data_IF_890226827229
#
_entry.id   IF_890226827229
#
_cell.length_a   1.000
_cell.length_b   1.000
_cell.length_c   1.000
_cell.angle_alpha   90.00
_cell.angle_beta   90.00
_cell.angle_gamma   90.00
#
_symmetry.space_group_name_H-M   'P 1'
#
loop_
_entity.id
_entity.type
_entity.pdbx_description
1 polymer ?
#
# COMPACT_ATOMS: atom_id res chain seq x y z
N UNK A 1 2.42 -8.36 -8.24
CA UNK A 1 2.02 -7.04 -7.77
C UNK A 1 2.86 -7.10 -6.98
N UNK A 2 3.71 -6.13 -6.54
CA UNK A 2 4.44 -5.35 -5.05
C UNK A 2 3.44 -5.37 -3.74
N UNK A 3 3.81 -5.39 -2.63
CA UNK A 3 3.47 -5.45 -1.72
C UNK A 3 2.65 -3.80 -1.22
N UNK A 4 3.68 -3.34 -1.80
CA UNK A 4 3.22 -1.42 -1.14
C UNK A 4 2.26 -1.20 -2.01
N UNK A 5 2.03 -1.75 -3.79
CA UNK A 5 1.42 -1.06 -4.51
C UNK A 5 -0.22 -1.20 -4.10
N UNK A 6 -0.33 -2.65 -3.36
CA UNK A 6 -1.76 -3.28 -2.76
C UNK A 6 -1.69 -2.97 -1.51
N UNK A 7 -1.26 -2.19 -0.73
CA UNK A 7 -1.60 -1.51 0.20
C UNK A 7 -2.20 -0.06 -0.25
N UNK A 8 -1.37 0.77 -1.00
CA UNK A 8 -2.24 1.69 -1.67
C UNK A 8 -3.41 1.75 -2.39
N UNK A 9 -3.52 0.63 -3.39
CA UNK A 9 -4.59 -0.16 -3.89
C UNK A 9 -5.51 -0.10 -2.84
N UNK A 10 -5.68 -0.66 -2.16
CA UNK A 10 -6.81 -1.41 -0.41
C UNK A 10 -6.94 -0.38 0.26
N UNK A 11 -6.16 0.70 0.46
CA UNK A 11 -6.40 1.96 1.32
C UNK A 11 -7.45 3.07 0.40
N UNK A 12 -7.15 2.92 -1.07
CA UNK A 12 -8.00 3.93 -1.52
C UNK A 12 -9.58 3.26 -2.25
N UNK A 13 -9.57 2.00 -2.36
CA UNK A 13 -10.75 1.27 -2.34
C UNK A 13 -11.81 1.06 -0.95
N UNK A 14 -11.09 1.81 -0.20
CA UNK A 14 -11.89 1.56 1.34
C UNK A 14 -12.64 2.87 1.38
N UNK A 15 -12.35 3.73 0.18
CA UNK A 15 -13.02 5.11 0.19
C UNK A 15 -13.92 5.18 -1.11
N UNK A 16 -13.51 3.77 -1.69
CA UNK A 16 -14.36 4.01 -3.26
C UNK A 16 -13.58 4.82 -4.32
N UNK A 17 -12.52 4.69 -4.11
CA UNK A 17 -11.22 5.28 -5.22
C UNK A 17 -10.33 4.64 -5.49
N UNK A 18 -9.48 5.09 -6.99
CA UNK A 18 -8.44 4.44 -7.71
C UNK A 18 -7.41 5.35 -7.67
N UNK A 19 -6.05 5.01 -8.05
CA UNK A 19 -5.03 5.65 -8.07
C UNK A 19 -4.64 6.03 -9.42
N UNK A 20 -5.12 5.50 -10.09
CA UNK A 20 -4.88 5.90 -12.01
C UNK A 20 -5.47 6.46 -12.84
N UNK A 21 -5.20 6.75 -13.55
CA UNK A 21 -5.93 7.77 -14.98
C UNK A 21 -6.43 9.51 -14.13
N UNK A 22 -5.57 9.61 -13.21
CA UNK A 22 -6.07 10.92 -12.38
C UNK A 22 -5.50 12.25 -13.29
N UNK A 23 -6.48 13.24 -13.16
CA UNK A 23 -5.25 14.91 -13.49
C UNK A 23 -4.51 15.06 -12.02
N UNK A 24 -4.09 16.63 -12.03
CA UNK A 24 -2.82 16.72 -10.54
C UNK A 24 -4.32 16.82 -9.39
N UNK A 25 -5.51 17.73 -10.01
CA UNK A 25 -5.99 17.62 -8.68
C UNK A 25 -7.03 16.99 -8.05
N UNK A 26 -7.36 15.82 -8.93
CA UNK A 26 -8.07 14.48 -8.15
C UNK A 26 -6.68 13.80 -7.61
N UNK A 27 -5.55 13.85 -7.69
CA UNK A 27 -4.17 13.08 -7.25
C UNK A 27 -4.31 14.53 -5.81
N UNK A 28 -4.31 15.39 -5.46
CA UNK A 28 -4.93 16.62 -4.14
C UNK A 28 -6.14 16.13 -3.24
N UNK A 29 -7.09 15.76 -4.30
CA UNK A 29 -7.84 15.25 -3.68
C UNK A 29 -7.82 13.51 -2.86
N UNK A 30 -7.31 12.68 -3.58
CA UNK A 30 -6.93 11.62 -2.90
C UNK A 30 -6.17 12.10 -2.04
N UNK A 31 -4.73 12.90 -1.90
CA UNK A 31 -3.87 13.32 -0.78
C UNK A 31 -4.37 13.40 0.03
N UNK A 32 -6.00 14.09 0.48
CA UNK A 32 -6.66 14.80 1.45
C UNK A 32 -7.45 13.79 1.96
N UNK A 33 -7.84 12.36 1.53
CA UNK A 33 -8.68 11.23 1.75
C UNK A 33 -7.70 10.40 2.94
N UNK A 34 -6.51 10.88 2.96
CA UNK A 34 -5.32 9.71 3.51
C UNK A 34 -5.40 10.21 5.27
N UNK A 35 -5.82 9.04 5.57
CA UNK A 35 -6.59 9.27 7.48
C UNK A 35 -4.80 9.26 8.28
N UNK A 36 -4.83 9.36 9.31
CA UNK A 36 -3.36 9.05 9.99
C UNK A 36 -3.11 7.11 9.79
N UNK A 37 -1.78 7.11 9.80
CA UNK A 37 -0.85 6.30 9.52
C UNK A 37 -1.45 5.17 10.19
N UNK A 38 -2.03 5.15 11.47
CA UNK A 38 -2.31 4.08 12.77
C UNK A 38 -4.00 3.90 11.82
N UNK A 39 -4.91 4.78 10.98
CA UNK A 39 -5.89 4.66 11.17
C UNK A 39 -5.87 3.84 9.29
N UNK A 40 -5.18 4.68 8.49
CA UNK A 40 -4.94 3.67 7.73
C UNK A 40 -4.25 2.48 7.15
N UNK A 41 -3.16 1.96 8.15
CA UNK A 41 -2.82 1.01 8.41
C UNK A 41 -3.97 -0.15 8.68
N UNK A 42 -4.57 0.60 9.78
CA UNK A 42 -5.77 -0.64 10.25
C UNK A 42 -6.99 -0.58 9.11
N UNK A 43 -7.48 0.17 8.21
CA UNK A 43 -8.45 0.07 7.04
C UNK A 43 -7.90 -0.82 5.75
N UNK A 44 -6.42 -1.02 5.68
CA UNK A 44 -5.79 -1.98 4.67
C UNK A 44 -5.50 -3.26 5.17
N UNK A 45 -5.42 -3.50 6.56
CA UNK A 45 -5.62 -4.82 7.21
C UNK A 45 -6.69 -4.83 7.22
N UNK A 46 -7.82 -4.42 7.71
CA UNK A 46 -9.36 -5.15 7.25
C UNK A 46 -9.48 -5.39 5.34
N UNK A 47 -8.90 -4.87 4.79
CA UNK A 47 -9.10 -5.08 3.26
C UNK A 47 -8.06 -6.57 2.83
N UNK A 48 -6.70 -6.56 3.39
CA UNK A 48 -6.19 -8.11 3.59
C UNK A 48 -6.50 -8.94 3.85
N UNK A 49 -7.48 -8.59 4.88
CA UNK A 49 -8.38 -10.12 5.90
C UNK A 49 -9.51 -10.18 4.91
N UNK A 50 -10.49 -9.27 4.60
CA UNK A 50 -11.55 -9.64 3.51
C UNK A 50 -10.77 -10.14 2.46
N UNK A 51 -9.62 -10.07 1.68
CA UNK A 51 -9.05 -10.67 0.62
C UNK A 51 -8.91 -12.28 0.88
N UNK A 52 -8.19 -12.34 2.32
CA UNK A 52 -8.57 -13.72 2.77
C UNK A 52 -9.13 -14.99 3.18
N UNK A 53 -10.55 -14.36 3.44
CA UNK A 53 -11.71 -14.46 3.58
C UNK A 53 -12.32 -15.10 2.74
N UNK A 54 -12.56 -14.15 1.37
CA UNK A 54 -12.72 -14.75 0.06
C UNK A 54 -11.84 -15.69 -0.88
N UNK A 55 -11.25 -16.28 -0.23
CA UNK A 55 -10.08 -16.90 -0.91
C UNK A 55 -9.25 -16.84 -1.87
N UNK A 56 -9.06 -15.44 -1.86
CA UNK A 56 -7.43 -14.77 -2.91
C UNK A 56 -6.62 -15.19 -2.18
N UNK A 57 -5.85 -16.40 -2.93
CA UNK A 57 -4.39 -17.11 -2.12
C UNK A 57 -3.78 -16.86 -2.92
N UNK A 58 -3.15 -15.26 -3.27
CA UNK A 58 -2.02 -15.00 -4.19
C UNK A 58 -0.78 -15.10 -3.36
N UNK A 59 0.01 -15.35 -4.39
CA UNK A 59 1.62 -15.55 -3.79
C UNK A 59 2.48 -14.67 -4.63
N UNK A 60 2.67 -13.93 -3.57
CA UNK A 60 3.73 -12.91 -3.65
C UNK A 60 5.11 -13.26 -4.39
N UNK A 61 5.54 -13.22 -5.45
CA UNK A 61 6.48 -13.28 -5.94
C UNK A 61 7.78 -11.76 -5.70
N UNK A 62 8.91 -12.24 -4.97
CA UNK A 62 10.11 -11.88 -4.23
C UNK A 62 11.14 -12.69 -4.81
N UNK A 63 11.83 -11.12 -5.70
CA UNK A 63 13.13 -11.68 -5.91
C UNK A 63 14.01 -10.39 -5.39
N UNK A 64 14.98 -11.14 -4.69
CA UNK A 64 16.16 -9.44 -3.88
C UNK A 64 16.83 -9.79 -4.67
N UNK A 65 18.12 -9.17 -4.54
CA UNK A 65 19.35 -8.95 -4.97
C UNK A 65 20.33 -10.00 -4.39
N UNK A 66 20.64 -11.31 -4.84
CA UNK A 66 21.55 -12.33 -4.41
C UNK A 66 20.53 -13.61 -4.44
N UNK A 67 19.15 -13.78 -4.81
CA UNK A 67 18.58 -14.62 -4.89
C UNK A 67 18.83 -15.32 -6.55
N UNK A 68 18.70 -16.59 -6.27
CA UNK A 68 19.12 -17.11 -7.32
C UNK A 68 18.14 -17.89 -8.29
N UNK A 69 16.51 -17.57 -7.26
CA UNK A 69 15.45 -18.10 -8.05
C UNK A 69 14.34 -17.01 -7.51
N UNK A 70 13.42 -16.98 -7.93
CA UNK A 70 11.81 -15.90 -7.30
C UNK A 70 11.48 -16.92 -6.31
N UNK A 71 11.01 -16.34 -5.01
CA UNK A 71 10.60 -17.28 -3.78
C UNK A 71 8.83 -16.52 -3.83
N UNK A 72 7.92 -17.35 -3.61
CA UNK A 72 6.66 -17.33 -3.64
C UNK A 72 6.36 -16.74 -1.85
N UNK A 73 6.32 -16.56 -1.53
CA UNK A 73 5.34 -15.78 -0.41
C UNK A 73 4.31 -15.72 -0.13
N UNK A 74 3.94 -16.29 0.88
CA UNK A 74 2.01 -16.49 1.05
C UNK A 74 1.38 -14.74 1.21
N UNK A 75 0.19 -15.15 0.46
CA UNK A 75 -0.52 -13.63 0.95
C UNK A 75 -0.99 -12.91 2.25
N UNK A 76 -0.17 -11.95 2.61
CA UNK A 76 -0.05 -11.17 3.99
C UNK A 76 -0.69 -11.12 4.52
N UNK A 77 -1.55 -11.37 5.64
CA UNK A 77 -2.49 -11.20 6.23
C UNK A 77 -2.58 -10.03 6.79
N UNK A 78 -1.48 -9.19 7.07
CA UNK A 78 -1.43 -8.21 7.92
C UNK A 78 0.01 -7.30 7.40
N UNK A 79 -0.17 -5.85 6.95
CA UNK A 79 1.14 -5.25 7.05
C UNK A 79 1.83 -4.31 7.85
N UNK A 80 2.70 -4.36 8.47
CA UNK A 80 3.31 -3.05 9.12
C UNK A 80 3.25 -1.85 8.76
N UNK A 81 3.24 -1.23 9.70
CA UNK A 81 2.83 0.68 9.61
C UNK A 81 3.85 1.05 8.65
N UNK A 82 5.27 0.50 9.03
CA UNK A 82 6.20 0.75 8.34
C UNK A 82 5.90 0.72 6.63
N UNK A 83 5.87 -0.41 6.50
CA UNK A 83 5.42 -0.77 4.75
C UNK A 83 4.39 0.25 4.04
N UNK A 84 3.18 0.57 4.95
CA UNK A 84 2.13 1.58 4.50
C UNK A 84 2.97 3.19 4.01
N UNK A 85 4.04 3.50 5.50
CA UNK A 85 4.58 4.53 5.25
C UNK A 85 4.99 4.98 4.22
N UNK A 86 6.32 3.82 3.69
CA UNK A 86 7.13 3.24 2.40
C UNK A 86 6.46 3.39 1.12
N UNK A 87 5.58 2.93 1.12
CA UNK A 87 4.38 3.26 0.15
C UNK A 87 3.57 4.24 -0.39
N UNK A 88 3.38 4.71 0.54
CA UNK A 88 3.05 6.40 0.64
C UNK A 88 3.74 7.55 0.63
N UNK A 89 5.29 7.45 0.71
CA UNK A 89 6.29 8.16 0.92
C UNK A 89 7.10 7.88 -0.90
N UNK A 90 6.59 6.61 -1.36
CA UNK A 90 7.01 5.93 -2.97
C UNK A 90 6.57 6.96 -4.15
N UNK A 91 5.02 6.77 -3.08
CA UNK A 91 3.86 7.49 -4.47
C UNK A 91 3.54 8.90 -4.40
N UNK A 92 4.54 9.71 -3.68
CA UNK A 92 4.50 10.95 -3.21
C UNK A 92 3.23 11.36 -2.25
N UNK A 93 2.49 10.64 -1.90
CA UNK A 93 1.73 11.31 -0.76
C UNK A 93 2.23 11.55 0.70
N UNK A 94 3.52 11.56 0.89
CA UNK A 94 3.74 11.71 1.91
C UNK A 94 5.05 11.97 2.20
N UNK A 95 5.45 12.97 3.13
CA UNK A 95 6.88 13.44 2.55
C UNK A 95 7.85 12.19 3.88
N UNK A 96 8.79 12.16 3.06
CA UNK A 96 9.84 10.69 3.90
C UNK A 96 10.83 12.10 5.15
N UNK A 97 10.68 11.43 6.56
CA UNK A 97 11.10 12.02 8.09
C UNK A 97 12.73 13.04 7.33
N UNK A 98 13.58 12.38 6.58
CA UNK A 98 14.85 12.78 5.95
C UNK A 98 14.97 14.18 5.31
N UNK A 99 13.78 14.23 4.55
CA UNK A 99 13.47 15.25 3.64
C UNK A 99 12.63 16.70 4.61
N UNK A 100 12.75 16.78 5.05
CA UNK A 100 12.88 18.01 6.26
C UNK A 100 13.58 19.26 5.65
N UNK A 101 13.64 19.87 5.01
CA UNK A 101 13.78 21.33 4.33
C UNK A 101 13.92 22.04 6.09
N UNK A 102 15.18 22.99 5.47
CA UNK A 102 15.57 24.10 6.50
C UNK A 102 14.30 24.63 6.09
#
# INVERSE_FOLDING_TARGET
>A
MPLEELALDLLFEAFGEHRYNRTPEEYQHLASLIPPLKQASYLVNQGLKKLNEQGEQRSFCRFKPGDLKPRYEPFPKKISIETLRKALINAGFRDAKWRKKT
#
